data_IF_501734329917
#
_entry.id   IF_501734329917
#
_cell.length_a   1.000
_cell.length_b   1.000
_cell.length_c   1.000
_cell.angle_alpha   90.00
_cell.angle_beta   90.00
_cell.angle_gamma   90.00
#
_symmetry.space_group_name_H-M   'P 1'
#
loop_
_entity.id
_entity.type
_entity.pdbx_description
1 polymer ?
#
# COMPACT_ATOMS: atom_id res chain seq x y z
N UNK A 1 -11.87 -9.85 -7.13
CA UNK A 1 -12.41 -10.46 -8.82
C UNK A 1 -13.55 -9.22 -8.93
N UNK A 2 -14.27 -8.82 -8.50
CA UNK A 2 -15.31 -8.03 -9.51
C UNK A 2 -15.03 -6.76 -10.00
N UNK A 3 -14.99 -5.92 -8.67
CA UNK A 3 -13.80 -4.80 -9.41
C UNK A 3 -12.28 -4.89 -10.19
N UNK A 4 -11.69 -5.80 -10.36
CA UNK A 4 -10.38 -5.58 -11.31
C UNK A 4 -9.40 -5.61 -10.12
N UNK A 5 -7.96 -6.03 -11.01
CA UNK A 5 -6.49 -5.32 -10.12
C UNK A 5 -6.29 -3.71 -10.66
N UNK A 6 -6.16 -2.87 -9.44
CA UNK A 6 -5.28 -1.29 -9.58
C UNK A 6 -3.60 -2.02 -10.21
N UNK A 7 -3.29 -1.00 -10.21
CA UNK A 7 -2.00 -0.14 -10.13
C UNK A 7 -0.85 -0.40 -9.17
N UNK A 8 -1.40 0.37 -8.27
CA UNK A 8 -1.18 0.56 -7.00
C UNK A 8 -2.54 0.06 -5.77
N UNK A 9 -1.89 -0.44 -4.43
CA UNK A 9 -3.11 -0.43 -3.34
C UNK A 9 -1.89 -0.10 -2.07
N UNK A 10 -2.67 1.05 -1.99
CA UNK A 10 -2.21 1.85 -0.23
C UNK A 10 -2.63 0.78 0.81
N UNK A 11 -1.52 0.97 1.69
CA UNK A 11 -1.33 0.20 3.11
C UNK A 11 -1.10 1.14 4.04
N UNK A 12 -1.44 0.41 5.29
CA UNK A 12 -0.61 1.15 6.53
C UNK A 12 0.45 0.38 7.05
N UNK A 13 1.26 0.23 8.11
CA UNK A 13 2.37 -0.45 8.23
C UNK A 13 1.86 -1.47 9.25
N UNK A 14 0.51 -1.78 9.09
CA UNK A 14 0.07 -2.86 10.16
C UNK A 14 0.80 -4.41 9.38
N UNK A 15 1.40 -5.23 10.82
CA UNK A 15 1.95 -6.42 10.63
C UNK A 15 1.23 -7.11 9.43
N UNK A 16 -0.16 -7.39 9.44
CA UNK A 16 -0.69 -7.99 8.24
C UNK A 16 -0.94 -7.71 6.96
N UNK A 17 0.01 -6.67 6.76
CA UNK A 17 -0.09 -6.04 4.99
C UNK A 17 1.83 -6.12 5.20
N UNK A 18 2.17 -5.48 5.69
CA UNK A 18 3.94 -5.08 6.07
C UNK A 18 4.97 -6.12 5.97
N UNK A 19 4.44 -7.44 6.99
CA UNK A 19 5.41 -8.21 7.75
C UNK A 19 5.57 -7.84 8.43
N UNK A 20 6.18 -8.65 9.76
CA UNK A 20 7.07 -8.34 10.79
C UNK A 20 7.77 -7.33 10.48
N UNK A 21 7.90 -6.31 11.75
CA UNK A 21 9.04 -5.85 12.13
C UNK A 21 10.02 -6.09 13.10
N UNK A 22 9.76 -7.29 13.56
CA UNK A 22 10.86 -7.77 14.28
C UNK A 22 12.20 -8.13 13.57
N UNK A 23 11.88 -8.25 12.24
CA UNK A 23 12.77 -8.90 11.21
C UNK A 23 13.19 -8.19 10.50
N UNK A 24 14.38 -7.57 10.04
CA UNK A 24 14.90 -6.52 8.69
C UNK A 24 14.19 -7.75 7.42
N UNK A 25 14.34 -7.22 6.47
CA UNK A 25 13.64 -7.56 4.83
C UNK A 25 12.00 -8.11 5.14
N UNK A 26 11.31 -8.40 5.95
CA UNK A 26 10.09 -8.96 5.66
C UNK A 26 9.42 -8.09 5.22
N UNK A 27 8.57 -9.28 4.05
CA UNK A 27 7.28 -9.39 2.94
C UNK A 27 6.28 -10.17 3.46
N UNK A 28 5.31 -9.21 3.95
CA UNK A 28 4.72 -10.07 4.41
C UNK A 28 3.56 -10.92 3.64
N UNK A 29 2.33 -11.49 3.80
CA UNK A 29 1.54 -12.43 2.81
C UNK A 29 0.86 -11.97 2.31
N UNK A 30 0.02 -10.54 2.30
CA UNK A 30 -0.85 -9.27 1.59
C UNK A 30 0.07 -8.62 0.62
N UNK A 31 1.75 -8.48 0.77
CA UNK A 31 2.63 -7.78 -0.24
C UNK A 31 2.82 -8.92 -0.87
N UNK A 32 3.38 -10.20 -0.75
CA UNK A 32 3.53 -11.03 -1.78
C UNK A 32 2.31 -11.56 -2.58
N UNK A 33 1.24 -11.40 -2.02
CA UNK A 33 -0.02 -11.38 -2.86
C UNK A 33 -0.19 -10.46 -3.88
N UNK A 34 -0.04 -8.90 -3.79
CA UNK A 34 -0.02 -7.83 -4.69
C UNK A 34 1.44 -8.04 -5.98
N UNK A 35 2.26 -8.16 -5.19
CA UNK A 35 3.30 -8.74 -6.41
C UNK A 35 3.14 -9.14 -7.15
N UNK A 36 2.48 -10.53 -6.84
CA UNK A 36 2.20 -12.02 -7.83
C UNK A 36 0.93 -11.70 -8.70
N UNK A 37 0.31 -10.74 -8.34
CA UNK A 37 -0.70 -9.99 -9.23
C UNK A 37 -0.33 -8.99 -10.17
N UNK A 38 1.18 -8.55 -9.61
CA UNK A 38 1.53 -6.97 -10.48
C UNK A 38 0.74 -5.88 -10.17
N UNK A 39 0.17 -6.08 -8.50
CA UNK A 39 -0.16 -4.71 -8.14
C UNK A 39 1.22 -4.08 -6.97
N UNK A 40 1.22 -3.11 -7.29
CA UNK A 40 2.12 -2.27 -6.19
C UNK A 40 2.19 -1.55 -4.99
N UNK A 41 2.52 -2.54 -4.11
CA UNK A 41 1.82 -2.24 -2.92
C UNK A 41 2.89 -0.57 -2.57
N UNK A 42 2.09 0.20 -2.12
CA UNK A 42 2.48 1.18 -1.48
C UNK A 42 2.45 1.41 0.28
N UNK A 43 3.67 2.01 1.02
CA UNK A 43 3.03 1.74 2.48
C UNK A 43 3.48 3.51 3.18
N UNK A 44 2.37 3.78 3.52
CA UNK A 44 2.03 5.16 4.04
C UNK A 44 2.88 5.38 5.28
N UNK A 45 3.94 6.49 5.16
CA UNK A 45 4.79 7.02 6.16
C UNK A 45 3.96 6.56 7.80
N UNK A 46 4.97 5.53 8.66
CA UNK A 46 4.76 5.61 9.90
C UNK A 46 4.30 6.87 10.74
N UNK A 47 3.15 6.93 11.67
CA UNK A 47 2.46 7.42 12.19
C UNK A 47 2.23 9.03 11.60
N UNK A 48 1.74 9.25 10.58
CA UNK A 48 1.30 10.11 9.52
C UNK A 48 0.06 10.34 9.05
N UNK A 49 -0.70 11.06 10.11
CA UNK A 49 -2.26 11.15 9.73
C UNK A 49 -2.52 11.70 8.39
N UNK A 50 -3.94 10.75 7.86
CA UNK A 50 -3.98 11.39 6.70
C UNK A 50 -4.18 10.71 5.56
N UNK A 51 -3.19 10.00 5.10
CA UNK A 51 -2.55 9.17 4.04
C UNK A 51 -3.69 7.68 3.92
N UNK A 52 -4.42 7.76 4.86
CA UNK A 52 -6.12 6.89 4.74
C UNK A 52 -7.23 7.29 4.82
N UNK A 53 -6.92 8.75 4.89
CA UNK A 53 -8.29 9.52 5.30
C UNK A 53 -9.95 8.67 4.02
N UNK A 54 -9.38 8.22 3.36
CA UNK A 54 -10.48 8.14 2.09
C UNK A 54 -11.12 6.78 2.97
N UNK A 55 -9.93 5.83 3.22
CA UNK A 55 -10.72 4.59 3.39
C UNK A 55 -11.65 4.90 5.32
N UNK A 56 -10.86 5.38 6.24
CA UNK A 56 -11.27 6.16 7.30
C UNK A 56 -12.55 7.03 7.30
N UNK A 57 -12.77 7.78 5.86
CA UNK A 57 -14.12 8.44 6.09
C UNK A 57 -15.39 7.22 5.09
N UNK A 58 -14.62 6.33 4.50
CA UNK A 58 -15.45 5.14 4.09
C UNK A 58 -16.44 4.57 5.32
N UNK A 59 -14.94 4.23 5.95
CA UNK A 59 -15.47 3.23 6.88
C UNK A 59 -16.55 3.62 8.10
N UNK A 60 -16.12 4.78 8.45
CA UNK A 60 -17.21 6.15 9.38
C UNK A 60 -17.83 5.96 8.57
N UNK A 61 -19.05 6.43 7.53
CA UNK A 61 -19.78 6.43 6.55
C UNK A 61 -20.47 4.78 6.68
N UNK A 62 -19.74 3.85 6.36
CA UNK A 62 -20.41 2.72 6.71
C UNK A 62 -20.72 2.44 8.48
N UNK A 63 -20.41 2.51 8.89
CA UNK A 63 -20.44 2.56 10.31
C UNK A 63 -21.49 3.49 11.08
N UNK A 64 -22.03 4.63 10.58
CA UNK A 64 -22.69 5.39 10.69
C UNK A 64 -23.98 5.08 9.86
N UNK A 65 -23.82 4.61 8.61
CA UNK A 65 -25.20 4.30 7.54
C UNK A 65 -25.54 2.94 7.95
N UNK A 66 -24.82 1.97 8.44
CA UNK A 66 -24.91 0.68 8.16
C UNK A 66 -25.23 0.15 9.83
N UNK A 67 -24.20 0.14 10.01
CA UNK A 67 -23.92 -0.53 11.63
C UNK A 67 -24.50 -0.04 12.96
N UNK A 68 -24.55 1.57 13.17
CA UNK A 68 -25.27 1.92 13.91
C UNK A 68 -26.76 2.03 13.83
N UNK A 69 -27.32 2.05 12.66
CA UNK A 69 -28.65 2.14 12.16
C UNK A 69 -29.72 0.59 12.25
N UNK A 70 -28.98 -0.67 12.30
CA UNK A 70 -29.52 -1.84 12.05
C UNK A 70 -29.40 -2.45 13.24
N UNK A 71 -30.47 -3.47 13.67
CA UNK A 71 -29.71 -4.32 14.23
C UNK A 71 -29.83 -5.48 13.64
N UNK A 72 -29.07 -6.50 13.60
CA UNK A 72 -28.86 -7.42 12.51
C UNK A 72 -29.19 -8.93 13.24
N UNK A 73 -29.98 -9.90 12.52
CA UNK A 73 -30.11 -10.86 13.49
C UNK A 73 -29.27 -12.15 12.77
N UNK A 74 -28.60 -12.30 11.93
CA UNK A 74 -27.41 -12.79 11.60
C UNK A 74 -26.49 -11.79 9.93
N UNK A 75 -25.23 -12.54 10.29
CA UNK A 75 -24.33 -11.88 8.88
C UNK A 75 -24.61 -11.69 7.63
N UNK A 76 -25.97 -12.66 7.18
CA UNK A 76 -26.60 -12.27 5.58
C UNK A 76 -27.28 -11.01 5.66
N UNK A 77 -28.23 -10.75 7.01
CA UNK A 77 -28.56 -9.09 7.29
C UNK A 77 -27.74 -8.27 6.74
N UNK A 78 -26.69 -8.60 7.24
CA UNK A 78 -25.38 -7.40 7.23
C UNK A 78 -24.63 -7.10 6.50
N UNK A 79 -24.56 -8.21 5.78
CA UNK A 79 -23.98 -7.90 3.98
C UNK A 79 -24.74 -7.54 3.17
N UNK A 80 -26.14 -7.90 3.16
CA UNK A 80 -27.31 -8.05 2.15
C UNK A 80 -27.64 -5.88 2.71
N UNK A 81 -27.46 -5.72 3.83
CA UNK A 81 -27.06 -4.20 4.50
C UNK A 81 -25.85 -2.85 3.89
N UNK A 82 -24.47 -3.91 3.86
CA UNK A 82 -23.28 -3.20 3.15
C UNK A 82 -23.66 -3.16 1.85
N UNK A 83 -24.22 -4.35 1.49
CA UNK A 83 -23.97 -4.65 -0.49
C UNK A 83 -24.96 -3.11 -0.92
N UNK A 84 -26.15 -2.49 -0.24
CA UNK A 84 -27.23 -1.55 -0.67
C UNK A 84 -26.33 -0.61 0.04
N UNK A 85 -25.68 0.22 0.60
CA UNK A 85 -24.61 0.99 1.07
C UNK A 85 -23.35 0.89 0.20
N UNK A 86 -22.95 -0.04 -0.13
CA UNK A 86 -21.71 0.23 -1.19
C UNK A 86 -21.94 0.84 -2.66
N UNK A 87 -23.42 0.11 -3.17
CA UNK A 87 -24.05 0.11 -4.16
C UNK A 87 -24.53 1.33 -4.17
N UNK A 88 -24.91 2.32 -3.08
CA UNK A 88 -25.45 4.00 -3.21
C UNK A 88 -24.38 4.81 -3.30
N UNK A 89 -23.44 4.05 -2.17
CA UNK A 89 -21.69 4.63 -2.27
C UNK A 89 -21.07 4.80 -3.84
N UNK A 90 -21.35 4.17 -4.54
CA UNK A 90 -20.42 3.78 -6.00
C UNK A 90 -21.30 4.79 -6.80
N UNK A 91 -22.82 4.87 -6.47
CA UNK A 91 -23.73 5.50 -7.39
C UNK A 91 -23.26 7.08 -7.19
N UNK A 92 -23.19 7.35 -6.10
CA UNK A 92 -22.78 9.16 -5.41
C UNK A 92 -21.75 9.23 -6.26
N UNK A 93 -20.07 8.68 -6.35
CA UNK A 93 -19.29 8.73 -6.73
C UNK A 93 -18.69 7.98 -8.19
N UNK A 94 -20.34 8.13 -8.86
CA UNK A 94 -20.06 7.64 -10.41
C UNK A 94 -18.66 8.46 -11.32
N UNK A 95 -19.03 9.24 -10.65
CA UNK A 95 -18.15 10.16 -11.77
C UNK A 95 -16.75 10.16 -10.92
N UNK A 96 -16.13 10.35 -10.69
CA UNK A 96 -14.92 10.29 -9.79
C UNK A 96 -14.52 8.33 -9.88
N UNK A 97 -15.12 7.57 -10.01
CA UNK A 97 -14.51 6.20 -10.38
C UNK A 97 -14.62 6.45 -11.88
N UNK A 98 -15.50 6.58 -12.95
CA UNK A 98 -15.49 7.04 -14.17
C UNK A 98 -14.09 7.26 -14.58
N UNK A 99 -13.39 8.18 -14.13
CA UNK A 99 -11.94 9.53 -14.21
C UNK A 99 -11.20 8.35 -13.71
N UNK A 100 -11.33 7.20 -13.05
CA UNK A 100 -9.91 6.42 -11.96
C UNK A 100 -9.24 5.86 -13.44
N UNK A 101 -8.29 4.91 -13.41
CA UNK A 101 -7.55 4.52 -14.12
C UNK A 101 -8.06 3.23 -14.61
N UNK A 102 -8.14 2.63 -15.29
CA UNK A 102 -8.39 1.47 -16.18
C UNK A 102 -8.01 0.28 -15.24
N UNK A 103 -8.30 -0.70 -14.56
CA UNK A 103 -7.87 -1.77 -13.50
C UNK A 103 -7.90 -3.01 -14.56
N UNK A 104 -6.66 -3.48 -14.45
CA UNK A 104 -7.03 -4.84 -15.23
C UNK A 104 -7.78 -5.97 -14.50
N UNK A 105 -7.84 -6.85 -15.45
CA UNK A 105 -9.10 -8.40 -14.98
C UNK A 105 -8.42 -9.22 -14.31
N UNK A 106 -8.60 -9.49 -12.89
CA UNK A 106 -8.02 -10.60 -11.96
C UNK A 106 -8.07 -11.94 -12.71
N UNK A 107 -7.00 -12.62 -12.96
CA UNK A 107 -6.57 -13.94 -13.69
C UNK A 107 -7.23 -14.98 -13.40
N UNK A 108 -7.80 -15.76 -14.11
CA UNK A 108 -9.14 -16.63 -13.98
C UNK A 108 -7.98 -17.85 -13.27
N UNK A 109 -7.20 -18.67 -13.42
CA UNK A 109 -6.05 -19.41 -12.85
C UNK A 109 -5.41 -18.96 -11.48
N UNK A 110 -5.14 -17.90 -11.23
CA UNK A 110 -4.16 -17.41 -9.91
C UNK A 110 -4.11 -18.36 -8.99
N UNK A 111 -3.23 -18.76 -8.38
CA UNK A 111 -2.88 -19.32 -6.78
C UNK A 111 -2.14 -18.73 -6.24
N UNK A 112 -2.26 -18.23 -5.24
CA UNK A 112 -1.06 -17.51 -4.06
C UNK A 112 0.28 -18.91 -4.22
N UNK A 113 1.06 -18.30 -4.35
CA UNK A 113 2.43 -19.05 -4.09
C UNK A 113 3.38 -18.38 -3.35
N UNK A 114 3.57 -18.27 -2.14
CA UNK A 114 4.37 -17.71 -1.14
C UNK A 114 5.38 -17.67 -0.91
N UNK A 115 5.83 -19.07 -1.57
CA UNK A 115 7.59 -19.62 -1.70
C UNK A 115 8.41 -19.04 -2.94
N UNK A 116 7.55 -18.32 -4.16
CA UNK A 116 7.54 -17.79 -5.26
C UNK A 116 8.85 -16.36 -5.45
N UNK A 117 9.84 -16.58 -6.13
CA UNK A 117 11.03 -15.63 -5.50
C UNK A 117 10.05 -14.36 -6.04
N UNK A 118 10.71 -13.07 -5.59
CA UNK A 118 9.89 -12.05 -5.15
C UNK A 118 10.40 -10.95 -6.82
N UNK A 119 9.28 -10.66 -7.43
CA UNK A 119 9.51 -9.24 -7.87
C UNK A 119 8.88 -8.26 -8.34
N UNK A 120 8.95 -7.49 -8.54
CA UNK A 120 8.57 -6.01 -9.17
C UNK A 120 8.84 -4.94 -7.77
N UNK A 121 8.17 -4.34 -7.64
CA UNK A 121 8.15 -2.93 -6.88
C UNK A 121 7.69 -2.84 -5.60
N UNK A 122 7.72 -2.33 -4.26
CA UNK A 122 7.41 -2.30 -3.40
C UNK A 122 7.77 -0.53 -3.39
N UNK A 123 6.52 0.33 -2.53
CA UNK A 123 6.97 1.72 -2.30
C UNK A 123 6.41 2.12 -0.82
N UNK A 124 7.62 2.54 -0.08
CA UNK A 124 7.35 2.77 1.07
C UNK A 124 7.63 4.56 0.91
N UNK A 125 6.68 5.20 1.84
CA UNK A 125 6.66 6.66 1.91
C UNK A 125 7.74 6.83 3.53
N UNK A 126 8.50 7.54 3.28
CA UNK A 126 9.27 7.64 4.83
C UNK A 126 9.61 9.50 5.29
N UNK A 127 9.61 9.23 6.45
CA UNK A 127 10.16 10.63 6.15
C UNK A 127 11.68 10.44 6.64
N UNK A 128 12.37 11.73 6.64
CA UNK A 128 14.02 11.32 6.97
C UNK A 128 14.14 12.11 7.80
N UNK A 129 15.31 11.50 8.69
CA UNK A 129 15.90 12.12 10.20
C UNK A 129 16.47 13.26 10.22
N UNK A 130 16.77 13.90 11.14
CA UNK A 130 17.95 15.06 10.97
C UNK A 130 19.27 14.60 10.52
N UNK A 131 19.98 13.44 10.18
CA UNK A 131 21.04 13.33 9.16
C UNK A 131 20.35 12.64 7.87
N UNK A 132 19.36 13.38 7.43
CA UNK A 132 18.71 12.99 6.31
C UNK A 132 18.88 11.48 5.60
N UNK A 133 18.52 10.49 6.92
CA UNK A 133 18.63 9.64 6.76
C UNK A 133 16.79 8.94 6.56
N UNK A 134 16.83 7.95 5.97
CA UNK A 134 15.46 6.84 5.78
C UNK A 134 15.08 5.72 6.05
N UNK A 135 14.42 5.46 6.98
CA UNK A 135 14.51 3.47 7.68
C UNK A 135 13.44 2.64 6.61
N UNK A 136 13.88 2.22 6.10
CA UNK A 136 13.03 0.99 4.53
C UNK A 136 13.18 0.21 5.20
N UNK A 137 12.53 -1.27 5.07
CA UNK A 137 12.57 -2.38 5.14
C UNK A 137 13.69 -3.16 6.77
N UNK A 138 13.61 -2.20 8.32
CA UNK A 138 14.40 -2.83 9.33
C UNK A 138 16.21 -2.24 8.57
N UNK A 139 16.55 -1.39 7.88
CA UNK A 139 17.99 -0.91 7.35
C UNK A 139 17.13 0.72 6.97
N UNK A 140 18.34 1.29 7.21
CA UNK A 140 18.94 2.78 7.84
C UNK A 140 19.40 2.91 6.47
N UNK A 141 18.53 4.30 5.17
CA UNK A 141 19.98 4.71 4.42
C UNK A 141 20.20 5.91 4.20
N UNK A 142 21.17 6.48 3.86
CA UNK A 142 21.46 7.71 3.46
C UNK A 142 20.76 7.91 2.11
N UNK A 143 19.72 9.20 2.58
CA UNK A 143 19.18 10.09 0.98
C UNK A 143 19.56 11.28 0.67
N UNK A 144 19.78 12.18 1.53
CA UNK A 144 20.56 13.41 1.38
C UNK A 144 20.37 14.54 2.79
N UNK A 145 21.88 14.88 2.68
CA UNK A 145 22.17 15.39 3.81
C UNK A 145 21.16 16.91 4.28
N UNK A 146 20.49 17.40 2.60
CA UNK A 146 19.80 18.50 2.63
C UNK A 146 18.40 18.25 2.70
N UNK A 147 17.98 17.05 2.92
CA UNK A 147 16.65 16.76 2.78
C UNK A 147 16.03 15.89 4.12
N UNK A 148 16.20 17.21 5.11
CA UNK A 148 16.11 16.32 6.50
C UNK A 148 14.13 16.92 7.37
N UNK A 149 14.09 15.75 7.57
CA UNK A 149 12.66 15.84 8.02
C UNK A 149 11.28 16.26 6.92
N UNK A 150 11.72 15.61 5.99
CA UNK A 150 10.65 15.85 4.75
C UNK A 150 10.62 14.26 4.00
N UNK A 151 9.27 13.95 3.75
CA UNK A 151 8.86 12.74 2.76
C UNK A 151 9.86 12.58 1.74
N UNK A 152 10.02 11.87 1.80
CA UNK A 152 11.11 10.32 0.50
C UNK A 152 9.91 9.46 -0.08
N UNK A 153 9.34 8.98 -1.64
CA UNK A 153 8.91 7.76 -1.94
C UNK A 153 10.51 6.91 -2.26
N UNK A 154 10.74 6.00 -0.85
CA UNK A 154 11.58 5.04 -1.33
C UNK A 154 11.15 3.62 -2.17
N UNK A 155 11.52 3.67 -3.75
CA UNK A 155 11.38 2.16 -4.28
C UNK A 155 11.57 1.06 -4.41
N UNK A 156 11.84 0.16 -3.86
CA UNK A 156 12.48 -1.45 -3.66
C UNK A 156 12.21 -2.14 -4.96
N UNK A 157 12.77 -1.82 -5.26
CA UNK A 157 12.99 -2.75 -6.42
C UNK A 157 13.35 -4.48 -6.83
N UNK A 158 12.64 -4.93 -6.25
CA UNK A 158 12.82 -6.34 -6.03
C UNK A 158 13.47 -7.38 -7.11
N UNK A 159 13.08 -6.81 -8.48
CA UNK A 159 13.78 -7.12 -9.51
C UNK A 159 14.81 -7.06 -10.10
N UNK A 160 15.42 -5.16 -9.89
CA UNK A 160 17.02 -4.80 -10.11
C UNK A 160 17.75 -5.34 -8.66
N UNK A 161 17.32 -5.64 -7.02
CA UNK A 161 18.00 -5.23 -6.06
C UNK A 161 18.66 -3.85 -6.04
N UNK A 162 17.62 -3.28 -6.03
CA UNK A 162 18.10 -1.73 -5.81
C UNK A 162 17.04 -1.12 -5.05
N UNK A 163 17.44 0.04 -4.35
CA UNK A 163 16.34 1.15 -3.66
C UNK A 163 16.99 2.44 -4.06
N UNK A 164 15.63 3.13 -4.53
CA UNK A 164 15.66 4.66 -5.05
C UNK A 164 14.91 5.19 -4.49
N UNK A 165 15.74 5.98 -3.65
CA UNK A 165 14.71 7.69 -2.85
C UNK A 165 14.17 8.63 -4.29
N UNK A 166 13.44 9.25 -4.21
CA UNK A 166 12.90 10.14 -5.04
C UNK A 166 11.86 11.29 -3.43
N UNK A 167 11.90 12.45 -4.10
CA UNK A 167 11.65 13.79 -2.94
C UNK A 167 10.09 13.56 -3.47
N UNK A 168 9.42 13.60 -2.36
CA UNK A 168 8.33 13.74 -2.48
C UNK A 168 7.90 15.11 -2.27
N UNK A 169 7.53 16.47 -2.68
CA UNK A 169 7.63 17.83 -2.99
C UNK A 169 5.78 18.35 -2.85
N UNK A 170 5.19 18.53 -2.10
CA UNK A 170 3.69 18.82 -1.41
C UNK A 170 3.38 20.10 -2.84
N UNK A 171 4.14 20.61 -3.58
CA UNK A 171 4.27 22.17 -4.54
C UNK A 171 4.30 21.57 -5.74
N UNK A 172 4.95 20.69 -6.07
CA UNK A 172 5.16 19.78 -7.64
C UNK A 172 5.12 18.59 -7.02
N UNK A 173 4.20 18.02 -6.94
CA UNK A 173 3.92 16.36 -6.83
C UNK A 173 4.16 15.13 -8.06
N UNK A 174 4.27 16.12 -9.05
CA UNK A 174 4.81 15.32 -10.51
C UNK A 174 6.38 15.26 -10.79
N UNK A 175 6.93 15.99 -9.72
CA UNK A 175 8.71 16.01 -9.81
C UNK A 175 9.02 15.30 -9.17
N UNK A 176 9.54 13.94 -9.65
CA UNK A 176 9.87 13.08 -8.34
C UNK A 176 11.81 13.32 -8.67
N UNK A 177 12.07 14.11 -8.08
CA UNK A 177 13.88 14.01 -8.16
C UNK A 177 14.71 13.32 -7.67
N UNK A 178 14.97 12.47 -8.19
CA UNK A 178 15.96 11.27 -7.50
C UNK A 178 17.02 11.86 -6.56
N UNK A 179 17.23 11.46 -5.16
CA UNK A 179 17.85 11.98 -4.20
C UNK A 179 18.79 10.97 -4.07
N UNK A 180 18.54 9.74 -4.12
CA UNK A 180 19.74 8.59 -3.83
C UNK A 180 19.45 7.24 -4.37
N UNK A 181 20.35 6.32 -4.64
CA UNK A 181 20.26 5.26 -5.65
C UNK A 181 21.27 4.21 -4.40
N UNK A 182 20.12 3.17 -3.92
CA UNK A 182 21.37 2.11 -3.12
C UNK A 182 21.34 0.71 -3.68
N UNK A 183 22.38 -0.12 -3.82
CA UNK A 183 21.96 -1.42 -4.15
C UNK A 183 21.01 -2.31 -2.87
N UNK A 184 20.31 -3.62 -2.90
CA UNK A 184 19.73 -4.23 -2.05
C UNK A 184 19.54 -5.56 -2.31
N UNK A 185 20.06 -6.12 -1.55
CA UNK A 185 19.92 -7.42 -1.90
C UNK A 185 18.62 -8.10 -1.55
N UNK A 186 17.55 -8.84 -2.33
CA UNK A 186 16.61 -9.08 -2.03
C UNK A 186 16.54 -10.17 -1.50
N UNK A 187 15.26 -10.70 -0.72
CA UNK A 187 15.50 -12.06 0.71
C UNK A 187 15.33 -12.82 -0.34
N UNK A 188 15.84 -13.72 -0.14
CA UNK A 188 15.74 -15.42 -0.96
C UNK A 188 15.33 -16.36 0.10
N UNK A 189 15.00 -15.49 1.52
CA UNK A 189 14.30 -16.70 2.71
C UNK A 189 13.40 -17.15 1.78
N UNK A 190 12.68 -18.14 2.32
CA UNK A 190 11.36 -18.95 1.87
C UNK A 190 10.80 -18.39 3.31
N UNK A 191 9.19 -18.11 2.64
CA UNK A 191 8.74 -17.43 3.69
C UNK A 191 8.09 -18.39 4.62
N UNK A 192 8.39 -18.13 6.22
CA UNK A 192 7.97 -18.82 7.21
C UNK A 192 6.84 -18.15 7.94
N UNK A 193 5.80 -18.58 8.04
CA UNK A 193 4.53 -17.84 9.77
C UNK A 193 4.93 -17.57 10.65
#
# INVERSE_FOLDING_TARGET
REVGLPRYANFDNGTVFHGTHRWPDSLGRVTRMCLSLAVTPVFAPPLCRGFQADIEAFNRRWQDAVWSRFTFRNRDEAVAQSARFVAAHRRRYAVRIEDAPARRPFPKNWRLNLQKPLKGTVIYVRETNAQGQAEVLGHTFDVSPVWVHRLVRAEVDLTKGQIRFHALRRKDPHNHLLLATHDYDTPTKRFTE
#
